data_IF_064694666371
#
_entry.id   IF_064694666371
#
_cell.length_a   1.000
_cell.length_b   1.000
_cell.length_c   1.000
_cell.angle_alpha   90.00
_cell.angle_beta   90.00
_cell.angle_gamma   90.00
#
_symmetry.space_group_name_H-M   'P 1'
#
loop_
_entity.id
_entity.type
_entity.pdbx_description
1 polymer ?
#
# COMPACT_ATOMS: atom_id res chain seq x y z
N UNK A 1 32.02 -9.81 -20.99
CA UNK A 1 30.65 -10.86 -20.74
C UNK A 1 30.00 -10.81 -19.17
N UNK A 2 30.53 -11.20 -18.26
CA UNK A 2 30.08 -11.34 -17.08
C UNK A 2 29.54 -10.19 -16.70
N UNK A 3 30.05 -8.85 -16.75
CA UNK A 3 29.98 -7.59 -16.20
C UNK A 3 28.46 -7.23 -17.37
N UNK A 4 28.42 -7.12 -18.75
CA UNK A 4 27.48 -6.90 -19.37
C UNK A 4 26.01 -7.57 -19.48
N UNK A 5 26.25 -9.30 -18.71
CA UNK A 5 24.83 -10.07 -18.27
C UNK A 5 24.34 -9.54 -17.33
N UNK A 6 24.99 -9.19 -16.28
CA UNK A 6 24.78 -8.73 -14.96
C UNK A 6 23.87 -6.73 -15.47
N UNK A 7 23.90 -6.28 -16.10
CA UNK A 7 23.33 -4.80 -16.49
C UNK A 7 22.03 -5.25 -17.59
N UNK A 8 22.14 -6.34 -18.42
CA UNK A 8 21.35 -6.74 -19.11
C UNK A 8 20.04 -7.11 -18.35
N UNK A 9 20.36 -7.92 -17.16
CA UNK A 9 19.60 -8.72 -16.46
C UNK A 9 19.59 -7.45 -15.66
N UNK A 10 19.65 -6.62 -14.69
CA UNK A 10 19.31 -5.13 -14.53
C UNK A 10 18.12 -4.46 -14.72
N UNK A 11 18.60 -3.99 -15.85
CA UNK A 11 17.61 -3.51 -17.41
C UNK A 11 16.45 -4.05 -17.62
N UNK A 12 16.53 -5.38 -17.78
CA UNK A 12 15.01 -6.22 -17.82
C UNK A 12 14.36 -6.43 -16.51
N UNK A 13 14.91 -5.98 -15.17
CA UNK A 13 14.05 -6.38 -14.15
C UNK A 13 13.42 -4.72 -13.96
N UNK A 14 14.31 -3.88 -14.33
CA UNK A 14 13.39 -2.34 -14.38
C UNK A 14 12.43 -2.16 -15.23
N UNK A 15 12.66 -2.47 -16.48
CA UNK A 15 11.26 -2.55 -17.62
C UNK A 15 10.56 -3.17 -17.49
N UNK A 16 10.89 -4.33 -16.56
CA UNK A 16 9.47 -5.58 -16.20
C UNK A 16 8.36 -4.88 -14.80
N UNK A 17 8.77 -4.17 -13.88
CA UNK A 17 8.46 -3.72 -12.93
C UNK A 17 7.41 -2.34 -13.58
N UNK A 18 8.50 -1.61 -14.63
CA UNK A 18 7.63 -0.58 -15.06
C UNK A 18 6.33 -0.38 -16.36
N UNK A 19 6.56 -1.89 -16.40
CA UNK A 19 4.99 -2.37 -17.05
C UNK A 19 3.93 -2.81 -16.57
N UNK A 20 3.69 -3.11 -14.89
CA UNK A 20 2.85 -3.23 -14.53
C UNK A 20 2.10 -2.26 -14.41
N UNK A 21 0.81 -2.99 -15.17
CA UNK A 21 -0.03 -1.80 -15.59
C UNK A 21 -0.97 -1.72 -13.65
N UNK A 22 -0.53 -0.55 -13.60
CA UNK A 22 -1.59 -0.08 -12.21
C UNK A 22 -3.00 0.37 -13.11
N UNK A 23 -3.79 -0.68 -12.62
CA UNK A 23 -5.21 -0.90 -12.54
C UNK A 23 -5.87 -0.50 -11.69
N UNK A 24 -6.84 0.67 -12.08
CA UNK A 24 -7.54 1.24 -10.84
C UNK A 24 -8.71 0.53 -10.28
N UNK A 25 -9.03 0.22 -8.88
CA UNK A 25 -9.59 -1.23 -8.29
C UNK A 25 -11.37 -0.59 -9.51
N UNK A 26 -12.04 -1.82 -9.54
CA UNK A 26 -13.96 -1.74 -9.96
C UNK A 26 -14.64 -1.07 -8.87
N UNK A 27 -15.61 -0.49 -9.28
CA UNK A 27 -16.52 0.03 -8.17
C UNK A 27 -17.02 -0.97 -7.26
N UNK A 28 -17.11 -2.00 -7.11
CA UNK A 28 -17.44 -3.06 -6.24
C UNK A 28 -16.32 -2.81 -5.46
N UNK A 29 -14.98 -2.98 -5.78
CA UNK A 29 -13.94 -3.21 -4.93
C UNK A 29 -13.56 -2.02 -4.06
N UNK A 30 -14.02 -0.73 -4.26
CA UNK A 30 -13.78 0.37 -4.17
C UNK A 30 -15.13 0.61 -2.54
N UNK A 31 -15.60 0.05 -3.17
CA UNK A 31 -17.13 0.09 -2.59
C UNK A 31 -17.20 -0.82 -1.37
N UNK A 32 -16.34 -2.17 -1.79
CA UNK A 32 -15.88 -3.41 -0.24
C UNK A 32 -14.62 -2.57 0.80
N UNK A 33 -13.96 -1.59 -0.03
CA UNK A 33 -12.67 -0.53 0.82
C UNK A 33 -13.52 -0.19 1.44
N UNK A 34 -14.52 0.90 1.13
CA UNK A 34 -15.00 1.71 1.76
C UNK A 34 -16.02 1.20 3.07
N UNK A 35 -17.00 0.16 2.79
CA UNK A 35 -17.76 -0.71 3.52
C UNK A 35 -16.93 -0.75 4.65
N UNK A 36 -16.08 -1.22 4.39
CA UNK A 36 -14.81 -2.24 5.53
C UNK A 36 -14.08 -1.11 6.28
N UNK A 37 -14.09 -0.35 5.88
CA UNK A 37 -12.87 0.86 6.57
C UNK A 37 -14.09 1.83 7.94
N UNK A 38 -15.55 1.96 7.15
CA UNK A 38 -16.60 2.36 7.92
C UNK A 38 -17.03 1.70 9.03
N UNK A 39 -17.20 0.74 8.67
CA UNK A 39 -17.61 -0.66 9.82
C UNK A 39 -16.18 -0.57 10.83
N UNK A 40 -15.14 -0.44 10.58
CA UNK A 40 -13.71 -0.57 11.56
C UNK A 40 -13.57 0.55 11.83
N UNK A 41 -14.08 1.84 11.71
CA UNK A 41 -13.96 3.15 12.24
C UNK A 41 -15.14 3.04 13.69
N UNK A 42 -17.00 2.82 13.02
CA UNK A 42 -17.68 2.74 13.96
C UNK A 42 -17.80 1.69 14.95
N UNK A 43 -16.96 1.12 14.63
CA UNK A 43 -16.85 -0.04 15.70
C UNK A 43 -15.43 0.06 16.63
N UNK A 44 -14.72 0.83 16.29
CA UNK A 44 -13.13 1.65 17.05
C UNK A 44 -12.50 0.53 16.43
N UNK A 45 -12.22 -0.31 15.55
CA UNK A 45 -11.09 -1.76 15.52
C UNK A 45 -9.72 -1.05 14.84
N UNK A 46 -9.30 -0.42 15.86
CA UNK A 46 -8.12 -0.01 15.67
C UNK A 46 -6.83 -0.89 14.63
N UNK A 47 -7.35 -2.28 14.93
CA UNK A 47 -5.95 -3.38 14.46
C UNK A 47 -6.43 -3.48 12.89
N UNK A 48 -8.09 -2.98 12.55
CA UNK A 48 -8.43 -3.57 11.32
C UNK A 48 -8.12 -1.44 10.45
N UNK A 49 -8.09 -0.80 11.16
CA UNK A 49 -8.01 0.63 11.06
C UNK A 49 -6.58 0.44 10.44
N UNK A 50 -5.78 0.59 11.36
CA UNK A 50 -4.31 0.23 10.59
C UNK A 50 -4.06 -0.45 9.52
N UNK A 51 -4.48 -1.68 9.67
CA UNK A 51 -3.57 -2.44 8.00
C UNK A 51 -4.13 -1.50 7.10
N UNK A 52 -5.05 -0.68 7.17
CA UNK A 52 -5.33 0.35 5.87
C UNK A 52 -4.23 1.37 5.56
N UNK A 53 -3.39 1.62 6.75
CA UNK A 53 -2.50 2.13 6.42
C UNK A 53 -0.87 1.86 5.29
N UNK A 54 -0.83 2.60 4.58
CA UNK A 54 0.48 2.51 3.80
C UNK A 54 1.53 2.44 4.46
N UNK A 55 2.54 1.55 4.99
CA UNK A 55 3.65 1.45 6.21
C UNK A 55 5.04 1.78 5.43
N UNK A 56 5.32 1.22 4.03
CA UNK A 56 6.37 1.03 3.48
C UNK A 56 6.91 2.80 2.93
N UNK A 57 7.87 2.64 3.27
CA UNK A 57 8.73 4.16 3.37
C UNK A 57 8.19 5.21 3.75
N UNK A 58 7.15 5.12 4.54
CA UNK A 58 6.46 6.37 5.59
C UNK A 58 7.61 6.56 6.46
N UNK A 59 6.96 7.99 7.07
CA UNK A 59 7.98 8.15 8.47
C UNK A 59 7.33 7.96 9.47
N UNK A 60 8.02 7.57 10.46
CA UNK A 60 7.41 6.72 11.36
C UNK A 60 6.37 7.83 12.39
N UNK A 61 6.93 8.85 12.52
CA UNK A 61 6.39 10.19 13.35
C UNK A 61 4.64 10.12 12.37
N UNK A 62 4.57 10.34 11.32
CA UNK A 62 3.28 10.45 10.43
C UNK A 62 2.90 9.42 11.06
N UNK A 63 3.27 8.22 10.45
CA UNK A 63 2.66 7.00 11.10
C UNK A 63 1.67 6.89 12.76
N UNK A 64 2.48 7.11 13.44
CA UNK A 64 2.59 7.52 14.98
C UNK A 64 1.08 8.42 15.23
N UNK A 65 0.83 9.28 14.53
CA UNK A 65 0.03 10.46 14.59
C UNK A 65 -1.38 9.99 14.00
N UNK A 66 -1.26 8.96 12.92
CA UNK A 66 -2.61 8.50 12.43
C UNK A 66 -2.90 7.26 13.67
N UNK A 67 -1.97 7.04 14.09
CA UNK A 67 -2.62 5.51 15.02
C UNK A 67 -2.94 6.06 16.42
N UNK A 68 -2.64 7.24 16.40
CA UNK A 68 -3.29 7.95 17.75
C UNK A 68 -4.80 9.11 17.56
N UNK A 69 -4.93 9.36 15.93
CA UNK A 69 -6.15 9.79 15.74
C UNK A 69 -7.24 8.64 16.05
N UNK A 70 -6.89 7.36 15.60
CA UNK A 70 -7.72 6.24 15.59
C UNK A 70 -7.71 5.49 16.80
N UNK A 71 -6.91 5.73 17.77
CA UNK A 71 -7.48 5.17 19.09
C UNK A 71 -8.19 6.35 20.09
N UNK A 72 -8.43 7.47 19.56
CA UNK A 72 -9.04 8.17 20.21
C UNK A 72 -10.35 8.54 20.16
#
# INVERSE_FOLDING_TARGET
MKKSMKIAGLICALFGTLTLPIVAGTPEQEKAFTDKYKKAFEAKDTTTLESFLYTQGADPAILGFYKMMQSA
#
